data_IF_520307056612
#
_entry.id   IF_520307056612
#
_cell.length_a   1.000
_cell.length_b   1.000
_cell.length_c   1.000
_cell.angle_alpha   90.00
_cell.angle_beta   90.00
_cell.angle_gamma   90.00
#
_symmetry.space_group_name_H-M   'P 1'
#
loop_
_entity.id
_entity.type
_entity.pdbx_description
1 polymer ?
#
# COMPACT_ATOMS: atom_id res chain seq x y z
N UNK A 1 -63.64 -25.08 34.07
CA UNK A 1 -63.15 -23.80 33.28
C UNK A 1 -61.78 -23.93 33.28
N UNK A 2 -60.89 -24.60 32.26
CA UNK A 2 -59.53 -24.35 32.59
C UNK A 2 -58.74 -23.33 31.82
N UNK A 3 -58.44 -22.73 32.65
CA UNK A 3 -57.42 -21.43 31.98
C UNK A 3 -55.77 -22.21 30.73
N UNK A 4 -56.24 -21.27 29.37
CA UNK A 4 -54.97 -22.34 28.57
C UNK A 4 -53.81 -20.96 28.96
N UNK A 5 -52.78 -21.45 28.95
CA UNK A 5 -51.68 -20.75 29.47
C UNK A 5 -50.65 -20.59 28.08
N UNK A 6 -50.94 -19.58 27.47
CA UNK A 6 -50.09 -19.47 26.37
C UNK A 6 -48.84 -18.96 26.48
N UNK A 7 -48.13 -20.20 26.26
CA UNK A 7 -45.96 -19.98 26.04
C UNK A 7 -45.66 -18.99 25.03
N UNK A 8 -45.27 -17.76 25.45
CA UNK A 8 -44.43 -16.98 24.13
C UNK A 8 -43.63 -17.33 24.15
N UNK A 9 -43.27 -18.14 22.87
CA UNK A 9 -41.95 -18.36 22.69
C UNK A 9 -40.83 -17.15 22.05
N UNK A 10 -39.76 -16.70 22.76
CA UNK A 10 -38.90 -16.08 22.50
C UNK A 10 -38.04 -16.49 21.80
N UNK A 11 -38.30 -16.02 20.26
CA UNK A 11 -36.58 -16.42 19.33
C UNK A 11 -35.74 -15.27 19.31
N UNK A 12 -35.06 -15.83 20.03
CA UNK A 12 -33.71 -15.31 20.08
C UNK A 12 -32.72 -15.28 18.62
N UNK A 13 -32.85 -14.76 17.74
CA UNK A 13 -32.51 -14.37 16.32
C UNK A 13 -30.71 -14.09 17.02
N UNK A 14 -30.26 -15.49 16.79
CA UNK A 14 -28.73 -15.02 16.34
C UNK A 14 -27.63 -14.26 15.46
N UNK A 15 -27.91 -13.15 15.24
CA UNK A 15 -26.87 -12.51 14.42
C UNK A 15 -25.57 -13.44 14.58
N UNK A 16 -25.47 -14.17 13.26
CA UNK A 16 -24.28 -14.65 12.93
C UNK A 16 -23.40 -13.37 12.46
N UNK A 17 -22.19 -13.55 12.92
CA UNK A 17 -21.09 -12.87 12.75
C UNK A 17 -20.96 -12.23 11.29
N UNK A 18 -20.83 -11.74 10.93
CA UNK A 18 -19.95 -11.57 9.31
C UNK A 18 -18.76 -11.65 9.30
N UNK A 19 -18.49 -12.80 8.83
CA UNK A 19 -17.10 -12.94 8.88
C UNK A 19 -16.38 -12.17 7.60
N UNK A 20 -15.64 -10.98 8.56
CA UNK A 20 -14.50 -10.04 7.48
C UNK A 20 -13.68 -11.40 7.39
N UNK A 21 -13.58 -11.05 5.55
CA UNK A 21 -12.10 -12.07 5.11
C UNK A 21 -11.15 -11.95 5.97
N UNK A 22 -10.31 -13.21 5.98
CA UNK A 22 -9.14 -13.31 7.22
C UNK A 22 -7.94 -11.87 6.46
N UNK A 23 -8.22 -11.57 5.71
CA UNK A 23 -7.07 -10.70 5.18
C UNK A 23 -7.04 -9.16 5.36
N UNK A 24 -5.75 -8.45 5.52
CA UNK A 24 -5.64 -7.11 5.19
C UNK A 24 -6.02 -6.69 3.97
N UNK A 25 -7.20 -5.26 3.82
CA UNK A 25 -7.69 -5.01 2.74
C UNK A 25 -5.92 -4.43 1.79
N UNK A 26 -6.25 -4.31 0.58
CA UNK A 26 -5.56 -3.25 -0.03
C UNK A 26 -6.23 -1.93 -1.01
N UNK A 27 -5.90 -0.88 -0.65
CA UNK A 27 -6.36 -0.16 -1.38
C UNK A 27 -5.26 1.11 -2.37
N UNK A 28 -5.39 1.31 -3.64
CA UNK A 28 -4.41 1.81 -4.26
C UNK A 28 -4.33 3.34 -4.05
N UNK A 29 -3.04 3.68 -4.95
CA UNK A 29 -2.55 5.06 -4.01
C UNK A 29 -3.26 6.33 -3.84
N UNK A 30 -3.77 6.88 -2.81
CA UNK A 30 -4.37 7.91 -2.85
C UNK A 30 -5.92 7.03 -1.89
N UNK A 31 -6.30 6.47 -2.13
CA UNK A 31 -7.47 5.85 -1.99
C UNK A 31 -8.27 5.70 -0.41
N UNK A 32 -6.64 5.78 0.21
CA UNK A 32 -6.82 5.66 1.71
C UNK A 32 -7.88 7.43 1.94
N UNK A 33 -8.14 8.08 1.69
CA UNK A 33 -8.39 9.79 1.94
C UNK A 33 -9.87 9.35 2.23
N UNK A 34 -10.57 8.36 1.82
CA UNK A 34 -11.93 8.39 1.81
C UNK A 34 -12.25 7.92 3.59
N UNK A 35 -11.40 7.23 3.88
CA UNK A 35 -11.12 7.12 5.58
C UNK A 35 -10.20 7.71 6.06
N UNK A 36 -9.26 7.98 5.84
CA UNK A 36 -8.13 7.96 6.91
C UNK A 36 -7.37 9.47 6.55
N UNK A 37 -7.08 10.52 7.28
CA UNK A 37 -6.79 11.59 6.87
C UNK A 37 -5.36 11.80 7.80
N UNK A 38 -4.07 12.82 7.52
CA UNK A 38 -3.39 12.99 8.17
C UNK A 38 -3.64 13.40 9.51
N UNK A 39 -2.92 13.44 10.34
CA UNK A 39 -3.44 13.45 11.83
C UNK A 39 -3.12 15.35 12.25
N UNK A 40 -3.76 16.17 12.55
CA UNK A 40 -3.51 17.50 12.99
C UNK A 40 -2.21 17.76 13.46
N UNK A 41 -1.71 19.07 13.39
CA UNK A 41 -0.61 19.44 14.26
C UNK A 41 0.97 18.27 13.82
N UNK A 42 0.92 17.20 12.83
CA UNK A 42 1.85 16.47 12.60
C UNK A 42 2.25 16.65 11.50
N UNK A 43 4.23 17.32 11.39
CA UNK A 43 3.95 17.76 9.97
C UNK A 43 4.63 16.68 9.03
N UNK A 44 4.25 16.65 7.70
CA UNK A 44 4.48 16.01 6.93
C UNK A 44 6.25 16.19 6.64
N UNK A 45 6.71 15.00 7.09
CA UNK A 45 8.30 14.81 6.62
C UNK A 45 8.73 14.11 5.48
N UNK A 46 9.22 15.22 4.32
CA UNK A 46 9.30 14.62 3.12
C UNK A 46 10.82 13.75 3.34
N UNK A 47 11.03 12.73 2.39
CA UNK A 47 12.58 12.24 2.59
C UNK A 47 13.37 12.85 1.72
N UNK A 48 14.52 12.61 2.33
CA UNK A 48 16.04 13.33 2.04
C UNK A 48 16.50 12.14 1.48
N UNK A 49 16.73 13.11 -0.01
CA UNK A 49 18.14 12.67 -0.92
C UNK A 49 19.18 11.85 0.03
N UNK A 50 19.56 10.40 0.02
CA UNK A 50 20.39 9.70 0.25
C UNK A 50 22.09 10.45 0.15
N UNK A 51 22.25 10.60 1.10
CA UNK A 51 23.98 11.36 0.97
C UNK A 51 24.60 10.55 0.32
N UNK A 52 24.66 9.14 0.12
CA UNK A 52 25.67 8.13 -0.25
C UNK A 52 25.46 8.50 -2.07
N UNK A 53 24.49 8.94 -2.26
CA UNK A 53 24.27 9.05 -3.69
C UNK A 53 24.13 10.26 -4.48
N UNK A 54 24.57 11.24 -3.35
CA UNK A 54 24.46 12.78 -3.54
C UNK A 54 25.16 13.09 -4.68
N UNK A 55 26.35 12.97 -4.94
CA UNK A 55 27.32 12.99 -6.55
C UNK A 55 26.76 12.66 -7.90
N UNK A 56 25.85 11.56 -7.44
CA UNK A 56 24.97 11.05 -8.74
C UNK A 56 24.03 12.49 -9.45
N UNK A 57 23.21 13.05 -8.64
CA UNK A 57 22.42 14.20 -9.21
C UNK A 57 21.38 13.25 -9.73
N UNK A 58 21.00 12.51 -9.77
CA UNK A 58 19.96 11.63 -10.29
C UNK A 58 18.56 11.74 -9.79
N UNK A 59 17.40 12.22 -10.73
CA UNK A 59 16.39 12.21 -10.37
C UNK A 59 15.44 10.78 -10.39
N UNK A 60 15.11 10.58 -9.08
CA UNK A 60 14.76 9.00 -8.43
C UNK A 60 13.24 9.35 -8.43
N UNK A 61 12.48 8.24 -8.87
CA UNK A 61 11.34 7.84 -7.55
C UNK A 61 11.04 6.22 -7.35
N UNK A 62 10.52 6.25 -6.21
CA UNK A 62 10.08 4.77 -5.63
C UNK A 62 8.66 4.94 -5.25
N UNK A 63 8.12 4.05 -5.50
CA UNK A 63 7.06 3.56 -4.84
C UNK A 63 7.05 2.44 -4.04
N UNK A 64 6.74 2.95 -2.65
CA UNK A 64 6.72 2.52 -1.47
C UNK A 64 5.28 1.95 -1.10
N UNK A 65 4.99 0.28 -0.81
CA UNK A 65 4.11 0.03 -0.44
C UNK A 65 3.94 -0.13 1.15
N UNK A 66 3.28 0.03 2.02
CA UNK A 66 2.72 0.07 3.18
C UNK A 66 1.77 -0.25 3.86
N UNK A 67 1.46 -0.75 5.09
CA UNK A 67 0.45 -0.54 6.25
C UNK A 67 -0.02 0.46 6.96
N UNK A 68 -0.98 1.10 6.78
CA UNK A 68 -1.25 1.82 8.05
C UNK A 68 -2.34 1.43 8.50
N UNK A 69 -1.58 1.13 10.01
CA UNK A 69 -2.10 0.62 11.30
C UNK A 69 -3.45 1.25 11.51
N UNK A 70 -4.31 0.24 12.27
CA UNK A 70 -5.62 0.54 12.76
C UNK A 70 -5.32 2.25 14.17
N UNK A 71 -4.64 2.48 14.33
CA UNK A 71 -3.98 3.33 15.31
C UNK A 71 -3.25 4.26 14.29
N UNK A 72 -3.29 4.51 13.24
CA UNK A 72 -2.67 5.43 12.30
C UNK A 72 -1.38 5.78 12.02
N UNK A 73 -0.47 4.48 12.91
CA UNK A 73 1.01 4.23 12.54
C UNK A 73 1.37 3.29 11.57
N UNK A 74 2.27 3.80 10.39
CA UNK A 74 2.87 2.95 9.28
C UNK A 74 3.91 2.24 9.51
N UNK A 75 4.00 1.02 8.74
CA UNK A 75 4.52 -0.06 9.06
C UNK A 75 4.52 -1.34 7.74
N UNK A 76 5.66 -2.18 7.62
CA UNK A 76 5.69 -3.26 6.65
C UNK A 76 6.05 -2.62 5.35
N UNK A 77 7.29 -1.51 5.64
CA UNK A 77 7.57 -1.17 4.13
C UNK A 77 7.84 -2.03 2.99
N UNK A 78 7.68 -2.04 1.57
CA UNK A 78 7.74 -2.86 0.71
C UNK A 78 8.24 -1.87 -0.60
N UNK A 79 8.99 -1.81 -1.57
CA UNK A 79 9.68 -1.31 -2.67
C UNK A 79 8.90 -2.15 -3.52
N UNK A 80 7.82 -1.44 -4.00
CA UNK A 80 7.02 -2.14 -5.46
C UNK A 80 7.62 -1.76 -6.84
N UNK A 81 8.66 -0.60 -6.57
CA UNK A 81 8.74 0.53 -8.43
C UNK A 81 9.93 1.47 -7.71
N UNK A 82 11.40 1.33 -8.84
CA UNK A 82 12.21 2.27 -8.75
C UNK A 82 12.16 2.68 -10.07
N UNK A 83 13.11 4.16 -10.32
CA UNK A 83 13.12 4.32 -11.62
C UNK A 83 14.21 5.60 -10.90
N UNK A 84 15.29 5.99 -11.99
CA UNK A 84 16.32 6.73 -11.95
C UNK A 84 16.33 7.17 -13.79
N UNK A 85 16.80 8.42 -13.41
CA UNK A 85 17.44 9.05 -15.20
C UNK A 85 18.27 8.70 -15.38
N UNK A 86 19.14 7.94 -14.81
CA UNK A 86 20.26 7.19 -15.35
C UNK A 86 20.21 6.15 -16.03
N UNK A 87 19.73 5.15 -15.62
CA UNK A 87 19.68 3.60 -16.11
C UNK A 87 17.99 3.18 -16.16
N UNK A 88 16.41 4.56 -15.85
CA UNK A 88 15.60 3.95 -16.49
C UNK A 88 14.79 2.89 -14.61
N UNK A 89 14.64 2.05 -14.94
CA UNK A 89 14.13 0.78 -14.18
C UNK A 89 15.44 0.06 -13.43
N UNK A 90 16.69 -0.23 -13.77
CA UNK A 90 17.92 -0.90 -13.75
C UNK A 90 18.33 -0.22 -12.62
N UNK A 91 19.08 -1.09 -11.44
CA UNK A 91 19.46 -0.90 -10.20
C UNK A 91 20.92 -0.53 -11.03
N UNK A 92 21.65 0.61 -10.32
CA UNK A 92 22.68 1.49 -11.54
C UNK A 92 24.03 1.06 -10.65
N UNK A 93 23.39 0.87 -9.42
CA UNK A 93 24.59 -0.08 -8.40
C UNK A 93 24.02 -0.37 -7.33
N UNK A 94 24.83 -1.38 -6.72
CA UNK A 94 24.44 -2.45 -5.16
C UNK A 94 23.59 -1.35 -4.42
N UNK A 95 22.66 -2.03 -3.44
CA UNK A 95 22.02 -1.06 -2.93
C UNK A 95 21.04 0.20 -3.48
N UNK A 96 21.11 0.31 -4.72
CA UNK A 96 20.90 1.64 -4.64
C UNK A 96 19.14 2.10 -4.66
N UNK A 97 18.40 1.08 -4.64
CA UNK A 97 17.02 1.15 -4.66
C UNK A 97 16.06 0.44 -2.86
N UNK A 98 17.12 0.12 -2.53
CA UNK A 98 17.18 -0.39 -1.01
C UNK A 98 17.48 1.41 -0.35
N UNK A 99 18.37 1.58 -0.36
CA UNK A 99 18.59 3.27 -0.26
C UNK A 99 17.80 3.92 -0.15
N UNK A 100 17.49 4.62 -1.07
CA UNK A 100 16.05 5.15 -1.87
C UNK A 100 14.92 5.01 -1.17
N UNK A 101 14.52 3.48 -1.39
CA UNK A 101 13.73 2.84 -0.22
C UNK A 101 12.90 3.07 1.13
N UNK A 102 14.91 3.31 2.05
CA UNK A 102 15.09 2.71 3.60
C UNK A 102 14.92 4.78 3.52
N UNK A 103 15.26 5.79 3.10
CA UNK A 103 15.00 6.81 3.04
C UNK A 103 13.49 7.51 2.84
N UNK A 104 12.43 6.94 1.75
CA UNK A 104 11.40 7.01 1.99
C UNK A 104 10.31 6.32 3.04
N UNK A 105 11.00 5.08 3.42
CA UNK A 105 10.28 4.77 4.35
C UNK A 105 11.05 5.45 6.28
N UNK A 106 11.88 5.95 6.17
CA UNK A 106 12.21 6.54 7.46
C UNK A 106 10.93 8.10 7.16
N UNK A 107 10.68 8.73 5.83
CA UNK A 107 9.72 9.59 6.33
C UNK A 107 8.38 9.55 6.21
N UNK A 108 8.07 8.49 5.79
CA UNK A 108 6.70 7.70 6.11
C UNK A 108 6.72 7.25 7.13
N UNK A 109 7.38 6.19 7.87
CA UNK A 109 7.20 6.23 9.40
C UNK A 109 7.01 7.13 10.55
N UNK A 110 7.74 8.50 9.88
CA UNK A 110 7.30 9.70 11.17
C UNK A 110 5.49 10.45 10.52
N UNK A 111 5.34 9.81 9.70
CA UNK A 111 3.90 10.80 9.74
C UNK A 111 2.68 9.77 10.37
N UNK A 112 2.04 10.86 10.59
CA UNK A 112 0.92 9.79 11.37
C UNK A 112 -0.62 9.92 11.05
N UNK A 113 -1.73 9.00 10.47
CA UNK A 113 -2.50 9.44 10.52
C UNK A 113 -3.73 8.99 11.28
N UNK A 114 -4.98 9.70 11.15
CA UNK A 114 -6.19 9.55 12.08
C UNK A 114 -7.23 9.08 10.87
N UNK A 115 -8.31 8.58 11.26
CA UNK A 115 -9.15 8.16 10.81
C UNK A 115 -10.17 9.47 10.71
N UNK A 116 -11.10 9.67 9.80
CA UNK A 116 -12.20 9.93 9.62
C UNK A 116 -12.84 10.58 10.60
N UNK A 117 -14.13 10.89 11.14
CA UNK A 117 -14.90 10.90 11.73
C UNK A 117 -15.79 10.33 11.90
N UNK A 118 -16.52 9.87 10.61
CA UNK A 118 -17.36 8.81 10.20
C UNK A 118 -17.13 7.57 10.71
N UNK A 119 -15.69 7.17 10.22
CA UNK A 119 -14.84 6.16 10.60
C UNK A 119 -15.01 5.87 11.83
N UNK A 120 -16.37 5.16 12.47
CA UNK A 120 -15.81 4.39 14.08
C UNK A 120 -15.52 3.39 14.59
N UNK A 121 -14.91 2.35 13.62
CA UNK A 121 -13.67 1.14 13.71
C UNK A 121 -12.98 1.25 12.52
N UNK A 122 -11.87 1.72 12.64
CA UNK A 122 -10.80 2.03 11.96
C UNK A 122 -10.02 0.57 11.72
N UNK A 123 -9.91 0.01 10.63
CA UNK A 123 -8.96 -1.52 10.39
C UNK A 123 -7.51 -0.71 9.45
N UNK A 124 -7.09 -1.66 9.67
CA UNK A 124 -5.60 -1.57 9.16
C UNK A 124 -5.41 -1.78 7.64
N UNK A 125 -5.05 -1.21 6.63
CA UNK A 125 -4.99 -1.09 5.22
C UNK A 125 -3.79 -1.24 4.69
N UNK A 126 -3.89 -1.81 3.72
CA UNK A 126 -2.19 -1.90 2.93
C UNK A 126 -2.64 -0.92 1.64
N UNK A 127 -1.37 -0.18 1.68
CA UNK A 127 -1.58 0.97 0.43
C UNK A 127 -0.46 1.27 -0.01
N UNK A 128 -0.30 2.33 -1.06
CA UNK A 128 0.93 2.64 -1.54
C UNK A 128 0.87 4.48 -1.54
N UNK A 129 2.50 4.70 -1.88
CA UNK A 129 3.20 6.11 -2.32
C UNK A 129 4.01 6.41 -3.10
N UNK A 130 4.17 6.88 -3.69
CA UNK A 130 5.20 7.25 -4.50
C UNK A 130 6.29 8.68 -4.28
N UNK A 131 7.25 8.54 -3.85
CA UNK A 131 8.29 8.37 -3.58
C UNK A 131 9.35 9.80 -4.30
N UNK A 132 9.52 10.88 -4.86
CA UNK A 132 10.56 11.42 -5.67
C UNK A 132 11.76 11.86 -5.09
N UNK A 133 12.84 12.46 -5.57
CA UNK A 133 14.23 12.85 -5.44
C UNK A 133 15.05 13.06 -6.29
N UNK A 134 15.52 14.30 -6.10
CA UNK A 134 16.37 15.30 -7.41
C UNK A 134 16.04 16.56 -6.70
N UNK A 135 17.32 16.83 -7.54
CA UNK A 135 17.43 18.65 -7.39
C UNK A 135 16.44 19.59 -7.74
N UNK A 136 15.04 18.93 -8.53
CA UNK A 136 13.90 19.71 -9.14
C UNK A 136 12.71 19.20 -8.32
N UNK A 137 12.62 18.41 -7.35
CA UNK A 137 11.82 18.35 -6.20
C UNK A 137 11.18 17.07 -6.89
N UNK A 138 12.10 16.63 -8.04
CA UNK A 138 11.57 15.25 -8.85
C UNK A 138 9.59 15.11 -9.41
N UNK A 139 9.12 15.84 -9.76
CA UNK A 139 8.12 15.87 -9.98
C UNK A 139 7.60 14.72 -11.47
N UNK A 140 8.72 15.20 -12.02
CA UNK A 140 8.84 14.59 -13.48
C UNK A 140 9.22 13.36 -13.15
N UNK A 141 10.04 12.77 -12.15
CA UNK A 141 10.46 11.41 -12.30
C UNK A 141 9.25 10.84 -11.89
N UNK A 142 8.39 11.59 -10.51
CA UNK A 142 6.93 10.17 -10.02
C UNK A 142 5.92 9.72 -11.30
N UNK A 143 5.85 10.36 -11.97
CA UNK A 143 4.58 9.68 -12.75
C UNK A 143 5.56 8.26 -13.17
N UNK A 144 6.88 7.92 -13.54
CA UNK A 144 7.46 6.52 -13.94
C UNK A 144 7.18 5.62 -12.88
N UNK A 145 6.48 6.07 -11.56
CA UNK A 145 6.68 5.57 -10.34
C UNK A 145 4.82 5.00 -10.10
N UNK A 146 4.35 5.71 -10.42
CA UNK A 146 2.56 5.62 -10.22
C UNK A 146 2.41 4.11 -10.32
N UNK A 147 2.11 3.65 -9.28
CA UNK A 147 0.98 2.41 -9.55
C UNK A 147 -0.48 2.18 -9.85
N UNK A 148 -0.95 2.35 -10.69
CA UNK A 148 -2.46 2.49 -10.89
C UNK A 148 -3.06 1.00 -10.77
N UNK A 149 -2.65 0.07 -11.02
CA UNK A 149 -2.65 -1.20 -10.38
C UNK A 149 -1.75 -2.08 -9.20
N UNK A 150 -2.13 -1.44 -8.23
CA UNK A 150 -1.32 -2.14 -6.85
C UNK A 150 -1.67 -3.16 -6.32
N UNK A 151 -3.22 -3.77 -6.59
CA UNK A 151 -3.35 -5.47 -6.41
C UNK A 151 -2.63 -6.54 -7.26
N UNK A 152 -2.13 -5.81 -8.26
CA UNK A 152 -2.00 -6.72 -9.59
C UNK A 152 0.15 -6.88 -9.75
N UNK A 153 0.67 -5.99 -9.42
CA UNK A 153 1.66 -5.57 -8.27
C UNK A 153 1.90 -6.58 -7.97
N UNK A 154 1.19 -6.51 -6.45
CA UNK A 154 1.21 -7.33 -4.77
C UNK A 154 1.56 -8.64 -5.46
N UNK A 155 0.45 -9.09 -6.50
CA UNK A 155 0.54 -10.56 -6.67
C UNK A 155 1.74 -10.86 -7.66
N UNK A 156 2.43 -10.36 -8.41
CA UNK A 156 3.19 -10.36 -9.36
C UNK A 156 4.30 -10.31 -8.51
N UNK A 157 4.86 -9.99 -7.26
CA UNK A 157 5.53 -9.96 -6.31
C UNK A 157 5.86 -10.75 -5.42
N UNK A 158 4.45 -10.99 -5.26
CA UNK A 158 4.51 -12.76 -3.85
C UNK A 158 4.79 -13.40 -5.21
N UNK A 159 4.27 -13.95 -6.60
CA UNK A 159 4.36 -15.11 -7.02
C UNK A 159 6.07 -15.03 -7.49
N UNK A 160 6.64 -13.71 -7.93
CA UNK A 160 8.39 -13.78 -8.13
C UNK A 160 8.89 -14.02 -7.19
N UNK A 161 8.97 -13.93 -6.20
CA UNK A 161 9.83 -13.57 -4.81
C UNK A 161 9.61 -15.31 -4.20
N UNK A 162 8.59 -15.62 -4.23
CA UNK A 162 7.96 -17.18 -3.34
C UNK A 162 8.89 -16.67 -2.49
N UNK A 163 9.21 -17.93 -1.33
CA UNK A 163 10.09 -17.75 0.05
C UNK A 163 10.30 -16.58 0.51
N UNK A 164 10.82 -15.83 -0.44
CA UNK A 164 11.35 -14.51 -0.15
C UNK A 164 10.58 -13.07 0.08
N UNK A 165 9.11 -13.76 -0.21
CA UNK A 165 8.43 -12.42 -0.42
C UNK A 165 7.84 -11.73 0.85
N UNK A 166 8.28 -10.85 0.88
CA UNK A 166 8.15 -10.17 2.03
C UNK A 166 6.46 -10.62 3.42
N UNK A 167 6.72 -10.47 4.43
CA UNK A 167 5.70 -11.37 5.02
C UNK A 167 4.40 -10.98 5.41
N UNK A 168 4.28 -9.53 4.73
CA UNK A 168 2.78 -8.55 4.50
C UNK A 168 2.04 -9.05 3.52
N UNK A 169 3.18 -9.35 2.87
CA UNK A 169 2.38 -9.89 1.21
C UNK A 169 1.29 -11.41 1.63
N UNK A 170 1.68 -12.38 1.97
CA UNK A 170 1.03 -13.35 2.69
C UNK A 170 -0.10 -12.82 3.40
N UNK A 171 -0.47 -11.32 4.22
CA UNK A 171 -1.68 -11.06 5.13
C UNK A 171 -2.35 -10.13 3.91
N UNK A 172 -2.04 -10.12 2.98
CA UNK A 172 -2.96 -9.52 1.86
C UNK A 172 -4.48 -10.43 1.85
N UNK A 173 -5.36 -9.38 1.46
CA UNK A 173 -6.36 -9.78 0.50
C UNK A 173 -6.59 -9.16 -0.71
N UNK A 174 -5.24 -10.34 -1.48
CA UNK A 174 -5.34 -9.41 -3.03
C UNK A 174 -6.91 -9.98 -4.00
N UNK A 175 -7.73 -10.54 -3.55
CA UNK A 175 -8.49 -10.77 -4.36
C UNK A 175 -8.03 -12.23 -5.56
N UNK A 176 -9.32 -12.47 -6.25
CA UNK A 176 -8.94 -13.69 -6.99
C UNK A 176 -8.52 -12.60 -8.22
N UNK A 177 -7.78 -12.83 -9.38
CA UNK A 177 -7.22 -12.23 -10.67
C UNK A 177 -8.39 -12.65 -11.36
N UNK A 178 -8.80 -11.26 -11.48
CA UNK A 178 -10.20 -11.09 -12.75
C UNK A 178 -9.86 -11.30 -14.18
N UNK A 179 -10.68 -12.09 -14.73
CA UNK A 179 -9.99 -12.28 -16.32
C UNK A 179 -9.91 -11.01 -16.91
N UNK A 180 -10.20 -9.83 -16.71
CA UNK A 180 -9.95 -8.35 -17.11
C UNK A 180 -7.91 -8.03 -16.53
N UNK A 181 -7.96 -8.50 -14.76
CA UNK A 181 -6.60 -8.31 -14.97
C UNK A 181 -5.59 -8.63 -15.51
N UNK A 182 -5.57 -10.40 -16.09
CA UNK A 182 -5.01 -10.93 -17.11
C UNK A 182 -4.73 -10.48 -18.50
N UNK A 183 -5.83 -10.00 -18.89
CA UNK A 183 -5.75 -9.43 -20.21
C UNK A 183 -5.06 -8.46 -20.56
N UNK A 184 -5.26 -7.44 -19.46
CA UNK A 184 -5.01 -5.68 -18.91
C UNK A 184 -2.72 -6.49 -18.78
N UNK A 185 -2.90 -6.84 -18.19
CA UNK A 185 -1.34 -7.52 -18.13
C UNK A 185 -0.53 -8.23 -19.48
N UNK A 186 -1.23 -8.96 -20.33
CA UNK A 186 -1.02 -9.40 -21.50
C UNK A 186 -0.87 -8.31 -22.66
N UNK A 187 -1.76 -7.17 -22.74
CA UNK A 187 -1.69 -6.52 -23.18
C UNK A 187 -0.43 -5.60 -22.80
N UNK A 188 0.10 -5.15 -21.99
CA UNK A 188 0.98 -4.48 -21.29
C UNK A 188 2.45 -5.21 -21.89
N UNK A 189 2.43 -6.54 -21.60
CA UNK A 189 4.03 -7.24 -22.11
C UNK A 189 3.94 -7.29 -23.67
N UNK A 190 2.71 -6.92 -24.32
CA UNK A 190 2.94 -7.31 -25.84
C UNK A 190 2.88 -5.57 -26.39
N UNK A 191 2.89 -4.92 -25.53
CA UNK A 191 3.31 -3.37 -25.67
C UNK A 191 4.64 -3.04 -25.63
N UNK A 192 5.62 -3.94 -24.63
CA UNK A 192 6.61 -3.57 -23.72
C UNK A 192 7.97 -4.85 -24.72
N UNK A 193 7.07 -5.42 -26.36
CA UNK A 193 8.23 -5.97 -27.20
C UNK A 193 8.43 -5.35 -28.33
#
# INVERSE_FOLDING_TARGET
MPLRRIALWCVLGLAAPAFAGDGIAVVGEGGIRDKWMLKEGVPLVAPAYPPAFAARKDEVCVSLGYLLNADGTTSDFTLLQGWNSASGNDEPVADYWKTFAGAAAEALARWQFQPRPEVTAPQPVFTAGTFAFGPGGGAAARDHCKLPQLESRLRQLRATAGSKAPPILARLDLGKATADDARREHARLDYER
#
